data_IF_261034087352
#
_entry.id   IF_261034087352
#
_cell.length_a   1.000
_cell.length_b   1.000
_cell.length_c   1.000
_cell.angle_alpha   90.00
_cell.angle_beta   90.00
_cell.angle_gamma   90.00
#
_symmetry.space_group_name_H-M   'P 1'
#
loop_
_entity.id
_entity.type
_entity.pdbx_description
1 polymer ?
#
# COMPACT_ATOMS: atom_id res chain seq x y z
N UNK A 1 15.16 -76.81 -65.33
CA UNK A 1 15.77 -76.73 -63.79
C UNK A 1 15.43 -75.78 -63.82
N UNK A 2 14.22 -75.03 -62.77
CA UNK A 2 14.01 -75.00 -61.53
C UNK A 2 14.84 -73.90 -60.88
N UNK A 3 14.58 -72.90 -60.07
CA UNK A 3 14.81 -72.06 -58.81
C UNK A 3 15.84 -71.81 -58.31
N UNK A 4 15.90 -71.41 -57.85
CA UNK A 4 15.92 -69.90 -56.63
C UNK A 4 16.63 -68.82 -56.37
N UNK A 5 15.34 -67.89 -55.87
CA UNK A 5 15.98 -66.48 -55.54
C UNK A 5 16.53 -66.47 -53.75
N UNK A 6 17.33 -65.78 -53.79
CA UNK A 6 17.76 -65.42 -52.17
C UNK A 6 17.14 -64.15 -51.87
N UNK A 7 16.52 -63.74 -50.67
CA UNK A 7 16.17 -62.33 -50.63
C UNK A 7 16.54 -61.76 -49.34
N UNK A 8 16.88 -60.78 -49.26
CA UNK A 8 17.39 -59.70 -48.43
C UNK A 8 17.16 -60.01 -46.78
N UNK A 9 18.44 -59.40 -45.92
CA UNK A 9 18.47 -59.45 -44.60
C UNK A 9 18.50 -57.56 -44.38
N UNK A 10 17.41 -56.97 -44.20
CA UNK A 10 17.81 -55.48 -43.65
C UNK A 10 17.80 -55.49 -41.87
N UNK A 11 19.13 -55.10 -41.49
CA UNK A 11 19.16 -55.13 -40.43
C UNK A 11 18.66 -53.77 -39.65
N UNK A 12 17.47 -53.91 -39.06
CA UNK A 12 16.85 -52.70 -38.93
C UNK A 12 17.10 -52.97 -37.08
N UNK A 13 18.25 -51.52 -36.75
CA UNK A 13 18.43 -51.50 -35.42
C UNK A 13 17.01 -50.26 -34.64
N UNK A 14 16.75 -51.50 -34.14
CA UNK A 14 16.04 -50.97 -32.97
C UNK A 14 16.65 -50.07 -32.34
N UNK A 15 16.22 -49.25 -32.43
CA UNK A 15 16.54 -47.81 -31.59
C UNK A 15 15.21 -48.55 -30.05
N UNK A 16 16.58 -49.28 -29.03
CA UNK A 16 15.49 -48.88 -27.50
C UNK A 16 15.60 -47.63 -27.27
N UNK A 17 13.98 -47.13 -26.96
CA UNK A 17 13.90 -45.81 -26.22
C UNK A 17 14.15 -46.50 -24.81
N UNK A 18 15.12 -46.38 -24.00
CA UNK A 18 15.83 -46.19 -22.49
C UNK A 18 13.94 -45.60 -22.01
N UNK A 19 12.71 -46.46 -21.43
CA UNK A 19 12.06 -46.15 -20.36
C UNK A 19 12.84 -46.01 -19.54
N UNK A 20 13.03 -44.56 -18.91
CA UNK A 20 13.39 -43.72 -17.44
C UNK A 20 12.29 -44.84 -17.01
N UNK A 21 13.41 -44.99 -15.68
CA UNK A 21 11.84 -45.04 -14.71
C UNK A 21 11.19 -43.89 -13.59
N UNK A 22 10.32 -44.32 -13.60
CA UNK A 22 9.31 -43.35 -12.67
C UNK A 22 10.23 -42.36 -11.69
N UNK A 23 11.05 -42.90 -10.90
CA UNK A 23 11.86 -42.52 -9.72
C UNK A 23 12.24 -41.58 -10.79
N UNK A 24 13.20 -41.79 -11.35
CA UNK A 24 14.19 -40.95 -12.85
C UNK A 24 13.55 -39.29 -13.04
N UNK A 25 12.47 -39.79 -13.44
CA UNK A 25 11.78 -38.82 -13.78
C UNK A 25 11.12 -37.63 -12.85
N UNK A 26 10.70 -38.29 -11.87
CA UNK A 26 10.38 -37.70 -10.16
C UNK A 26 11.37 -36.92 -9.80
N UNK A 27 12.76 -37.53 -9.63
CA UNK A 27 13.92 -36.94 -9.74
C UNK A 27 14.58 -35.42 -10.20
N UNK A 28 14.51 -36.21 -11.20
CA UNK A 28 14.64 -34.65 -12.72
C UNK A 28 13.71 -33.61 -12.38
N UNK A 29 12.48 -33.74 -12.72
CA UNK A 29 11.23 -33.21 -11.77
C UNK A 29 11.86 -31.84 -11.38
N UNK A 30 11.58 -32.46 -9.81
CA UNK A 30 12.17 -32.00 -8.81
C UNK A 30 13.18 -31.05 -8.83
N UNK A 31 14.54 -31.45 -9.18
CA UNK A 31 15.60 -30.70 -9.69
C UNK A 31 15.26 -29.67 -10.26
N UNK A 32 14.59 -29.72 -11.51
CA UNK A 32 13.73 -28.67 -12.19
C UNK A 32 13.03 -27.83 -11.54
N UNK A 33 12.14 -27.88 -10.74
CA UNK A 33 11.65 -27.23 -9.60
C UNK A 33 12.61 -26.09 -8.70
N UNK A 34 13.19 -26.93 -8.07
CA UNK A 34 14.73 -26.29 -7.37
C UNK A 34 15.53 -25.15 -7.85
N UNK A 35 15.73 -25.42 -9.23
CA UNK A 35 16.30 -23.95 -10.11
C UNK A 35 15.26 -23.37 -10.32
N UNK A 36 14.27 -23.60 -11.12
CA UNK A 36 13.26 -22.31 -10.92
C UNK A 36 12.77 -21.69 -9.70
N UNK A 37 12.97 -22.27 -8.67
CA UNK A 37 12.36 -21.58 -7.62
C UNK A 37 14.01 -20.66 -7.12
N UNK A 38 14.80 -20.76 -7.49
CA UNK A 38 16.08 -20.11 -7.06
C UNK A 38 15.98 -19.01 -8.25
N UNK A 39 15.59 -19.12 -9.53
CA UNK A 39 15.18 -17.73 -10.37
C UNK A 39 14.37 -17.01 -10.15
N UNK A 40 12.97 -17.78 -9.91
CA UNK A 40 11.81 -16.56 -9.26
C UNK A 40 12.30 -15.76 -7.70
N UNK A 41 13.05 -16.45 -7.19
CA UNK A 41 13.48 -15.72 -5.58
C UNK A 41 14.29 -14.68 -6.18
N UNK A 42 15.25 -15.10 -7.12
CA UNK A 42 16.38 -14.07 -7.67
C UNK A 42 15.50 -12.51 -8.73
N UNK A 43 14.58 -12.97 -9.37
CA UNK A 43 13.90 -12.09 -10.20
C UNK A 43 12.69 -11.25 -9.15
N UNK A 44 12.56 -11.96 -7.93
CA UNK A 44 11.57 -11.18 -6.56
C UNK A 44 12.59 -10.20 -6.06
N UNK A 45 14.03 -10.27 -5.69
CA UNK A 45 14.60 -9.88 -5.18
C UNK A 45 15.32 -8.70 -6.19
N UNK A 46 14.96 -8.58 -7.11
CA UNK A 46 15.50 -8.05 -8.28
C UNK A 46 14.17 -6.76 -8.30
N UNK A 47 13.70 -6.96 -8.13
CA UNK A 47 12.27 -6.22 -8.37
C UNK A 47 11.41 -6.17 -10.13
N UNK A 48 12.07 -7.60 -10.58
CA UNK A 48 10.97 -8.19 -11.91
C UNK A 48 10.20 -9.22 -11.47
N UNK A 49 8.83 -8.85 -10.71
CA UNK A 49 7.79 -9.32 -10.29
C UNK A 49 7.47 -10.07 -11.36
N UNK A 50 7.49 -9.70 -13.28
CA UNK A 50 7.14 -10.21 -13.85
C UNK A 50 7.80 -11.39 -14.11
N UNK A 51 8.69 -11.87 -14.37
CA UNK A 51 9.72 -13.07 -14.00
C UNK A 51 9.84 -13.79 -12.94
N UNK A 52 9.65 -13.24 -11.65
CA UNK A 52 8.77 -14.14 -10.86
C UNK A 52 7.82 -14.59 -10.50
N UNK A 53 7.13 -14.37 -11.24
CA UNK A 53 5.57 -14.81 -11.30
C UNK A 53 5.87 -16.12 -12.67
N UNK A 54 6.16 -15.54 -13.92
CA UNK A 54 6.26 -16.35 -14.72
C UNK A 54 7.43 -17.88 -14.64
N UNK A 55 8.20 -18.06 -13.85
CA UNK A 55 9.10 -18.77 -12.87
C UNK A 55 8.03 -19.69 -11.90
N UNK A 56 7.30 -19.03 -11.15
CA UNK A 56 5.96 -19.60 -10.60
C UNK A 56 5.17 -20.98 -10.81
N UNK A 57 4.39 -19.84 -11.99
CA UNK A 57 3.56 -20.39 -12.95
C UNK A 57 4.20 -21.95 -13.87
N UNK A 58 5.52 -21.23 -14.21
CA UNK A 58 6.64 -22.94 -14.65
C UNK A 58 6.53 -23.94 -13.40
N UNK A 59 6.27 -24.01 -12.41
CA UNK A 59 6.80 -24.32 -11.13
C UNK A 59 5.49 -25.50 -11.17
N UNK A 60 4.03 -24.41 -10.95
CA UNK A 60 2.78 -24.93 -10.91
C UNK A 60 2.92 -25.71 -12.43
N UNK A 61 2.83 -25.76 -13.02
CA UNK A 61 3.03 -26.72 -14.24
C UNK A 61 3.76 -27.98 -14.12
N UNK A 62 4.73 -27.87 -13.67
CA UNK A 62 6.07 -29.29 -13.44
C UNK A 62 5.32 -29.75 -12.03
N UNK A 63 4.22 -29.15 -11.29
CA UNK A 63 4.30 -29.95 -10.32
C UNK A 63 2.85 -30.12 -10.45
N UNK A 64 1.75 -29.99 -11.03
CA UNK A 64 0.64 -30.47 -11.62
C UNK A 64 0.73 -31.35 -12.46
N UNK A 65 1.71 -32.04 -13.55
CA UNK A 65 2.19 -32.91 -14.13
C UNK A 65 3.11 -34.03 -13.23
N UNK A 66 3.32 -33.50 -11.97
CA UNK A 66 4.19 -34.85 -11.46
C UNK A 66 3.56 -35.31 -10.47
N UNK A 67 1.94 -34.90 -10.22
CA UNK A 67 0.93 -34.59 -9.03
C UNK A 67 1.73 -33.96 -7.41
N UNK A 68 2.21 -33.13 -7.22
CA UNK A 68 3.24 -32.64 -6.48
C UNK A 68 2.23 -31.39 -5.62
N UNK A 69 1.44 -31.74 -5.44
CA UNK A 69 0.27 -30.01 -4.95
C UNK A 69 0.80 -29.64 -3.66
N UNK A 70 1.93 -29.89 -2.70
CA UNK A 70 2.74 -29.08 -1.75
C UNK A 70 3.34 -28.11 -2.63
N UNK A 71 4.24 -27.93 -3.70
CA UNK A 71 4.44 -27.05 -4.69
C UNK A 71 3.85 -25.79 -5.84
N UNK A 72 2.68 -26.76 -5.61
CA UNK A 72 1.67 -25.25 -6.24
C UNK A 72 0.91 -24.67 -5.00
N UNK A 73 0.92 -25.22 -3.83
CA UNK A 73 0.35 -24.06 -2.98
C UNK A 73 1.20 -23.14 -2.78
N UNK A 74 2.75 -23.77 -2.73
CA UNK A 74 3.62 -22.70 -2.22
C UNK A 74 3.69 -21.92 -2.92
N UNK A 75 3.54 -22.08 -4.72
CA UNK A 75 4.19 -20.58 -5.44
C UNK A 75 2.57 -19.95 -5.56
N UNK A 76 1.74 -20.20 -5.25
CA UNK A 76 0.23 -19.58 -5.15
C UNK A 76 0.71 -18.15 -3.94
N UNK A 77 0.95 -19.63 -2.87
CA UNK A 77 1.10 -18.19 -1.56
C UNK A 77 2.57 -17.42 -2.23
N UNK A 78 3.39 -17.37 -3.21
CA UNK A 78 4.26 -16.83 -3.54
C UNK A 78 4.17 -15.36 -4.10
N UNK A 79 2.87 -15.69 -5.31
CA UNK A 79 2.37 -15.28 -6.43
C UNK A 79 1.42 -14.29 -5.36
N UNK A 80 0.69 -14.47 -4.27
CA UNK A 80 -0.12 -13.67 -3.84
C UNK A 80 0.62 -12.72 -3.01
N UNK A 81 2.09 -13.05 -2.19
CA UNK A 81 3.19 -11.91 -2.13
C UNK A 81 3.15 -10.70 -2.90
N UNK A 82 3.42 -11.11 -3.56
CA UNK A 82 3.78 -10.37 -4.99
C UNK A 82 2.62 -9.47 -5.59
N UNK A 83 1.74 -10.05 -5.55
CA UNK A 83 0.45 -9.51 -5.42
C UNK A 83 0.07 -8.04 -4.67
N UNK A 84 0.00 -8.09 -3.73
CA UNK A 84 -0.10 -7.88 -2.21
C UNK A 84 0.79 -6.68 -2.09
N UNK A 85 2.30 -6.90 -2.50
CA UNK A 85 3.13 -5.76 -2.21
C UNK A 85 2.99 -4.68 -3.96
N UNK A 86 2.36 -5.10 -4.65
CA UNK A 86 2.31 -4.57 -5.69
C UNK A 86 1.04 -3.50 -5.70
N UNK A 87 0.13 -4.40 -5.44
CA UNK A 87 -0.72 -3.63 -4.90
C UNK A 87 -0.91 -2.23 -3.75
N UNK A 88 -0.61 -2.42 -2.82
CA UNK A 88 0.01 -1.96 -1.62
C UNK A 88 1.04 -0.76 -2.07
N UNK A 89 2.24 -1.06 -3.58
CA UNK A 89 2.72 0.12 -3.74
C UNK A 89 2.37 0.97 -4.60
N UNK A 90 1.23 0.32 -5.32
CA UNK A 90 0.46 1.51 -5.81
C UNK A 90 -0.58 2.43 -5.20
N UNK A 91 -0.83 1.60 -4.05
CA UNK A 91 -2.07 2.19 -3.29
C UNK A 91 -1.32 3.75 -2.28
N UNK A 92 0.22 3.28 -2.21
CA UNK A 92 0.77 4.43 -1.50
C UNK A 92 0.91 5.56 -2.33
N UNK A 93 1.45 5.05 -4.21
CA UNK A 93 1.30 5.96 -4.85
C UNK A 93 0.36 6.76 -4.99
N UNK A 94 -0.82 6.64 -5.08
CA UNK A 94 -2.39 7.10 -5.32
C UNK A 94 -2.31 8.00 -4.07
N UNK A 95 -1.96 7.63 -3.10
CA UNK A 95 -1.84 8.09 -1.45
C UNK A 95 -0.99 9.67 -2.01
N UNK A 96 0.16 8.97 -1.72
CA UNK A 96 1.04 10.59 -2.50
C UNK A 96 0.65 11.32 -3.59
N UNK A 97 -0.19 10.85 -4.74
CA UNK A 97 -0.72 11.72 -5.92
C UNK A 97 -1.73 12.71 -4.89
N UNK A 98 -2.79 12.11 -3.70
CA UNK A 98 -3.85 13.05 -3.49
C UNK A 98 -2.97 13.67 -2.33
N UNK A 99 -2.22 13.35 -1.76
CA UNK A 99 -1.35 14.50 -0.61
C UNK A 99 -0.91 15.45 -0.97
N UNK A 100 -0.16 15.19 -2.10
CA UNK A 100 0.21 17.02 -3.16
C UNK A 100 -0.89 17.80 -3.26
N UNK A 101 -2.51 17.30 -3.95
CA UNK A 101 -3.27 18.37 -4.04
C UNK A 101 -3.96 18.99 -2.72
N UNK A 102 -3.43 17.86 -1.37
CA UNK A 102 -4.18 18.19 0.03
C UNK A 102 -3.22 18.95 -0.03
N UNK A 103 -1.67 19.24 0.21
CA UNK A 103 -0.52 19.99 0.43
C UNK A 103 -1.26 21.48 -0.09
N UNK A 104 -1.64 21.15 -1.42
CA UNK A 104 -1.75 22.63 -1.89
C UNK A 104 -2.41 23.38 -1.70
N UNK A 105 -4.04 22.86 -1.60
CA UNK A 105 -5.05 23.39 -0.96
C UNK A 105 -5.02 23.92 0.48
N UNK A 106 -4.12 23.05 1.10
CA UNK A 106 -4.06 23.54 2.55
C UNK A 106 -3.14 24.30 2.79
N UNK A 107 -2.55 24.38 2.10
CA UNK A 107 -1.10 25.73 1.80
C UNK A 107 -2.35 27.26 1.55
N UNK A 108 -3.13 26.84 0.62
CA UNK A 108 -4.43 28.28 0.09
C UNK A 108 -4.77 28.80 1.40
N UNK A 109 -5.66 27.46 2.10
CA UNK A 109 -6.34 27.57 2.95
C UNK A 109 -5.85 28.37 4.55
N UNK A 110 -4.34 28.07 4.65
CA UNK A 110 -3.99 28.83 5.63
C UNK A 110 -3.44 30.11 5.14
N UNK A 111 -3.22 30.31 4.15
CA UNK A 111 -2.68 31.84 3.68
C UNK A 111 -3.71 32.85 3.75
N UNK A 112 -5.15 32.34 3.34
CA UNK A 112 -6.42 32.79 3.62
C UNK A 112 -6.58 33.03 4.78
N UNK A 113 -5.86 32.14 5.66
CA UNK A 113 -6.71 32.52 7.59
C UNK A 113 -7.83 31.47 7.47
N UNK A 114 -8.03 30.59 7.05
CA UNK A 114 -8.95 29.99 7.04
C UNK A 114 -9.11 28.43 7.68
N UNK A 115 -8.04 28.40 9.10
CA UNK A 115 -7.45 27.34 9.77
C UNK A 115 -8.47 26.16 10.28
N UNK A 116 -9.64 26.57 10.41
CA UNK A 116 -10.43 25.34 10.35
C UNK A 116 -11.12 24.52 9.69
N UNK A 117 -11.12 25.47 8.30
CA UNK A 117 -11.25 24.12 6.71
C UNK A 117 -9.63 23.62 6.40
N UNK A 118 -9.05 24.20 6.65
CA UNK A 118 -7.57 23.70 6.63
C UNK A 118 -7.51 22.16 7.04
N UNK A 119 -8.09 23.14 8.40
CA UNK A 119 -7.46 21.35 9.62
C UNK A 119 -8.68 20.18 9.24
N UNK A 120 -10.20 20.98 8.86
CA UNK A 120 -10.72 19.56 8.02
C UNK A 120 -10.81 18.96 6.93
N UNK A 121 -10.04 19.64 5.76
CA UNK A 121 -9.63 18.87 4.20
C UNK A 121 -9.06 17.71 4.97
N UNK A 122 -7.65 18.01 6.01
CA UNK A 122 -6.97 17.16 5.94
C UNK A 122 -7.19 15.88 7.16
N UNK A 123 -8.21 16.18 8.35
CA UNK A 123 -9.03 15.12 8.48
C UNK A 123 -9.69 14.37 7.66
N UNK A 124 -10.59 14.74 6.95
CA UNK A 124 -11.31 13.93 5.57
C UNK A 124 -10.51 13.23 4.95
N UNK A 125 -8.87 13.73 4.36
CA UNK A 125 -8.00 13.13 3.80
C UNK A 125 -7.43 11.78 4.49
N UNK A 126 -7.22 12.34 6.28
CA UNK A 126 -6.61 11.25 6.72
C UNK A 126 -7.62 9.92 7.02
N UNK A 127 -8.82 10.20 7.19
CA UNK A 127 -10.17 9.51 7.69
C UNK A 127 -10.64 8.68 6.27
N UNK A 128 -10.20 9.11 4.82
CA UNK A 128 -10.96 8.43 4.00
C UNK A 128 -9.44 6.99 3.85
N UNK A 129 -8.26 6.89 4.43
CA UNK A 129 -7.38 6.17 4.33
C UNK A 129 -7.19 5.20 6.04
N UNK A 130 -7.87 5.40 6.68
CA UNK A 130 -7.71 4.91 8.27
C UNK A 130 -7.78 3.37 8.03
N UNK A 131 -8.32 2.66 7.12
CA UNK A 131 -7.95 1.35 7.23
C UNK A 131 -6.28 0.92 6.74
N UNK A 132 -5.67 2.11 5.94
CA UNK A 132 -4.06 1.80 5.45
C UNK A 132 -2.93 1.83 6.58
N UNK A 133 -2.47 0.98 7.63
CA UNK A 133 -1.39 1.76 8.92
C UNK A 133 -0.45 2.62 8.56
N UNK A 134 0.24 2.16 7.56
CA UNK A 134 0.74 2.88 6.92
C UNK A 134 1.20 4.55 6.43
N UNK A 135 -0.19 4.80 6.48
CA UNK A 135 -0.29 6.50 6.11
C UNK A 135 0.20 7.33 6.59
N UNK A 136 0.39 7.02 8.03
CA UNK A 136 1.52 8.19 8.59
C UNK A 136 3.15 8.11 8.26
N UNK A 137 3.12 6.68 7.98
CA UNK A 137 4.93 6.32 7.25
C UNK A 137 4.86 7.16 6.13
N UNK A 138 3.91 7.95 5.30
CA UNK A 138 4.31 8.81 4.53
C UNK A 138 4.62 10.00 4.04
N UNK A 139 5.75 10.20 3.52
CA UNK A 139 6.86 11.48 4.02
C UNK A 139 5.89 12.82 4.04
N UNK A 140 5.31 13.02 2.88
CA UNK A 140 4.50 14.16 2.33
C UNK A 140 2.79 13.98 3.63
N UNK A 141 2.53 12.91 4.02
CA UNK A 141 1.51 12.82 4.96
C UNK A 141 1.86 13.59 6.18
N UNK A 142 3.03 12.71 6.55
CA UNK A 142 3.94 13.20 7.95
C UNK A 142 3.92 14.62 8.37
N UNK A 143 4.51 15.38 7.20
CA UNK A 143 4.96 16.65 6.87
C UNK A 143 2.94 17.36 7.09
N UNK A 144 2.29 17.30 6.57
CA UNK A 144 0.68 17.27 6.51
C UNK A 144 0.52 17.51 7.73
N UNK A 145 0.52 16.43 8.86
CA UNK A 145 -0.04 16.33 10.23
C UNK A 145 1.15 17.13 11.27
N UNK A 146 2.50 16.85 10.89
CA UNK A 146 3.03 17.97 11.77
C UNK A 146 2.63 19.63 11.17
N UNK A 147 2.43 19.71 10.15
CA UNK A 147 2.78 21.07 9.72
C UNK A 147 0.67 21.48 10.63
N UNK A 148 -0.14 20.69 10.50
CA UNK A 148 -1.32 20.86 10.91
C UNK A 148 -1.57 21.04 12.23
N UNK A 149 -0.89 20.04 13.41
CA UNK A 149 -0.78 20.14 14.50
C UNK A 149 -0.19 21.58 15.05
N UNK A 150 0.68 21.83 14.46
CA UNK A 150 1.10 23.25 14.78
C UNK A 150 0.49 24.34 14.53
N UNK A 151 -0.43 24.57 13.36
CA UNK A 151 -1.44 25.51 13.01
C UNK A 151 -2.35 25.71 13.91
N UNK A 152 -2.78 24.44 14.25
CA UNK A 152 -4.20 23.96 14.62
C UNK A 152 -3.89 24.56 16.40
N UNK A 153 -2.47 24.20 16.83
CA UNK A 153 -2.08 25.01 18.67
C UNK A 153 -2.39 26.13 18.18
N UNK A 154 -1.81 26.56 17.31
CA UNK A 154 -1.72 28.46 17.62
C UNK A 154 -3.35 28.75 17.09
N UNK A 155 -4.19 27.98 16.31
CA UNK A 155 -5.17 28.51 16.29
C UNK A 155 -6.27 28.38 17.44
N UNK A 156 -6.45 27.92 18.68
CA UNK A 156 -6.69 26.90 19.30
C UNK A 156 -6.37 28.25 20.44
N UNK A 157 -4.56 28.70 21.07
CA UNK A 157 -4.79 29.90 21.73
C UNK A 157 -5.10 30.65 21.17
N UNK A 158 -4.58 31.48 19.82
CA UNK A 158 -5.54 32.28 19.49
C UNK A 158 -6.99 32.65 19.80
N UNK A 159 -7.73 31.52 19.74
CA UNK A 159 -9.41 31.45 19.78
C UNK A 159 -9.68 31.62 21.40
N UNK A 160 -8.87 30.94 22.26
CA UNK A 160 -8.90 31.56 23.82
C UNK A 160 -8.19 32.65 24.55
N UNK A 161 -7.35 33.30 23.30
CA UNK A 161 -7.02 34.58 24.27
C UNK A 161 -7.80 35.70 23.30
N UNK A 162 -8.71 35.42 22.69
CA UNK A 162 -9.92 36.54 21.92
C UNK A 162 -11.29 35.98 22.87
N UNK A 163 -11.85 35.06 23.25
CA UNK A 163 -12.86 34.66 24.06
C UNK A 163 -12.26 35.34 25.73
N UNK A 164 -11.42 35.25 26.21
CA UNK A 164 -11.14 35.66 27.74
C UNK A 164 -10.93 37.21 27.40
N UNK A 165 -10.34 37.96 26.50
CA UNK A 165 -10.73 39.50 26.10
C UNK A 165 -12.24 39.92 25.94
N UNK A 166 -13.27 39.13 25.07
CA UNK A 166 -14.57 39.71 25.02
C UNK A 166 -15.25 39.18 26.49
N UNK A 167 -14.72 38.44 27.19
CA UNK A 167 -15.10 37.72 28.47
C UNK A 167 -14.90 39.51 29.60
N UNK A 168 -14.01 39.78 29.23
CA UNK A 168 -13.24 40.77 30.40
C UNK A 168 -14.13 41.96 29.77
N UNK A 169 -14.34 42.13 28.72
CA UNK A 169 -14.44 43.40 27.91
C UNK A 169 -16.61 43.58 28.45
N UNK A 170 -17.08 42.46 28.66
CA UNK A 170 -18.22 42.28 28.79
C UNK A 170 -19.08 42.62 30.53
N UNK A 171 -17.41 42.02 30.79
CA UNK A 171 -17.71 41.84 32.86
C UNK A 171 -17.99 43.73 33.06
N UNK A 172 -16.47 44.44 32.37
CA UNK A 172 -16.66 45.91 32.64
C UNK A 172 -17.64 46.48 32.04
N UNK A 173 -18.47 46.26 30.75
CA UNK A 173 -19.39 47.23 30.23
C UNK A 173 -20.57 46.84 31.17
N UNK A 174 -20.75 45.75 31.70
CA UNK A 174 -22.26 45.48 32.81
C UNK A 174 -21.60 46.23 34.19
N UNK A 175 -20.74 46.33 35.02
CA UNK A 175 -19.43 47.35 35.79
C UNK A 175 -20.00 48.78 35.50
N UNK A 176 -19.76 49.14 34.36
CA UNK A 176 -20.19 50.34 33.98
C UNK A 176 -21.73 50.35 34.30
N UNK A 177 -22.42 50.04 33.13
CA UNK A 177 -23.90 50.30 33.55
C UNK A 177 -24.31 49.97 35.18
N UNK A 178 -24.15 49.18 36.13
CA UNK A 178 -24.34 49.00 37.28
C UNK A 178 -24.36 50.14 37.82
N UNK A 179 -22.53 50.82 37.67
CA UNK A 179 -22.17 51.89 38.04
C UNK A 179 -23.08 53.51 37.53
N UNK A 180 -23.58 53.38 36.76
CA UNK A 180 -24.34 54.57 35.94
C UNK A 180 -25.61 54.73 36.75
N UNK A 181 -26.44 53.55 36.50
CA UNK A 181 -27.89 53.48 37.62
C UNK A 181 -27.81 53.82 38.81
N UNK A 182 -26.74 53.24 39.76
CA UNK A 182 -26.34 53.57 40.89
C UNK A 182 -26.30 55.64 40.96
N UNK A 183 -25.38 55.45 40.56
CA UNK A 183 -25.26 57.32 40.40
C UNK A 183 -26.20 58.20 40.04
N UNK A 184 -27.70 57.71 38.90
CA UNK A 184 -29.00 57.90 38.35
C UNK A 184 -30.08 57.84 39.63
N UNK A 185 -30.00 57.11 40.43
CA UNK A 185 -30.41 56.26 41.64
C UNK A 185 -29.89 58.17 43.03
N UNK A 186 -28.85 57.60 43.15
CA UNK A 186 -28.02 58.81 44.28
C UNK A 186 -28.50 60.53 43.81
N UNK A 187 -28.47 60.53 42.43
CA UNK A 187 -28.10 61.97 42.10
C UNK A 187 -30.42 62.44 42.26
N UNK A 188 -31.01 61.40 42.44
CA UNK A 188 -32.84 61.84 41.89
C UNK A 188 -33.45 61.56 43.80
N UNK A 189 -32.49 62.32 44.40
CA UNK A 189 -32.94 62.28 46.30
C UNK A 189 -32.20 64.05 46.47
#
# INVERSE_FOLDING_TARGET
MKKKDKKTKETKQELKKSESSPILDRFEMTAKISDLKILAQNSYMSGDYKGAINYAEEIINLAVQSNITSYVKDQEKFINVIADKLQRKYLISEIKNVAVGIQQLYGTLLKTNNIERAHEILADFLNRYQDFPEIESILIVQELITKDKKEWIKFNITKKDLAEEQLNHDEKDEFATTLDDIKKFLNTR
#
